data_IF_077610040244
#
_entry.id   IF_077610040244
#
_cell.length_a   1.000
_cell.length_b   1.000
_cell.length_c   1.000
_cell.angle_alpha   90.00
_cell.angle_beta   90.00
_cell.angle_gamma   90.00
#
_symmetry.space_group_name_H-M   'P 1'
#
loop_
_entity.id
_entity.type
_entity.pdbx_description
1 polymer ?
#
# COMPACT_ATOMS: atom_id res chain seq x y z
N UNK A 1 22.72 -10.25 -5.48
CA UNK A 1 21.29 -10.72 -4.02
C UNK A 1 20.83 -9.30 -3.38
N UNK A 2 21.54 -9.04 -2.14
CA UNK A 2 21.00 -7.98 -1.33
C UNK A 2 20.72 -6.49 -2.14
N UNK A 3 21.74 -6.35 -3.17
CA UNK A 3 21.49 -4.95 -3.83
C UNK A 3 20.60 -4.85 -5.33
N UNK A 4 20.22 -5.89 -5.85
CA UNK A 4 19.00 -6.29 -6.67
C UNK A 4 17.79 -6.42 -5.66
N UNK A 5 17.76 -6.89 -4.86
CA UNK A 5 16.55 -6.63 -4.29
C UNK A 5 16.16 -5.27 -3.69
N UNK A 6 17.34 -4.18 -3.11
CA UNK A 6 17.45 -3.26 -2.99
C UNK A 6 16.51 -2.12 -4.62
N UNK A 7 17.24 -2.57 -5.80
CA UNK A 7 16.85 -1.96 -6.84
C UNK A 7 15.58 -2.21 -7.26
N UNK A 8 14.96 -3.73 -6.98
CA UNK A 8 13.90 -3.80 -7.63
C UNK A 8 12.57 -3.21 -6.49
N UNK A 9 12.70 -3.29 -5.06
CA UNK A 9 12.11 -2.79 -4.32
C UNK A 9 12.14 -1.12 -5.00
N UNK A 10 13.30 -0.16 -5.11
CA UNK A 10 13.77 0.78 -5.14
C UNK A 10 12.29 1.27 -6.62
N UNK A 11 12.70 0.20 -7.86
CA UNK A 11 11.97 0.45 -8.50
C UNK A 11 10.62 -0.03 -8.71
N UNK A 12 10.07 -1.00 -7.63
CA UNK A 12 8.45 -0.77 -7.05
C UNK A 12 8.15 0.68 -6.38
N UNK A 13 8.80 1.18 -5.88
CA UNK A 13 8.82 2.73 -4.82
C UNK A 13 8.54 3.48 -6.05
N UNK A 14 9.26 3.64 -7.02
CA UNK A 14 9.47 5.14 -7.70
C UNK A 14 7.88 4.59 -9.18
N UNK A 15 7.82 3.16 -9.27
CA UNK A 15 6.51 3.47 -9.90
C UNK A 15 4.87 2.29 -9.63
N UNK A 16 5.02 3.05 -7.64
CA UNK A 16 3.85 2.81 -7.15
C UNK A 16 2.43 3.28 -7.49
N UNK A 17 2.67 4.74 -8.26
CA UNK A 17 1.50 5.51 -8.52
C UNK A 17 0.98 4.32 -9.59
N UNK A 18 1.70 4.71 -10.57
CA UNK A 18 1.94 3.76 -12.11
C UNK A 18 1.33 2.25 -11.68
N UNK A 19 1.18 1.45 -10.68
CA UNK A 19 0.89 0.57 -10.24
C UNK A 19 -0.94 0.65 -9.45
N UNK A 20 -0.91 1.76 -8.94
CA UNK A 20 -2.17 1.92 -8.59
C UNK A 20 -2.65 2.32 -9.05
N UNK A 21 -2.98 3.05 -9.96
CA UNK A 21 -3.42 3.39 -11.32
C UNK A 21 -4.02 1.70 -11.54
N UNK A 22 -3.06 0.83 -12.13
CA UNK A 22 -3.68 0.25 -12.84
C UNK A 22 -4.34 -1.37 -11.96
N UNK A 23 -3.62 -0.85 -10.92
CA UNK A 23 -4.75 -2.24 -10.13
C UNK A 23 -5.92 -1.52 -9.91
N UNK A 24 -6.36 0.21 -9.87
CA UNK A 24 -7.60 0.21 -10.03
C UNK A 24 -8.46 0.10 -11.81
N UNK A 25 -7.64 0.17 -12.48
CA UNK A 25 -7.96 -0.60 -14.03
C UNK A 25 -8.45 -2.00 -13.93
N UNK A 26 -7.61 -2.92 -13.35
CA UNK A 26 -7.45 -4.31 -13.13
C UNK A 26 -8.68 -4.59 -12.81
N UNK A 27 -9.51 -3.28 -11.44
CA UNK A 27 -10.12 -3.98 -10.41
C UNK A 27 -11.81 -3.85 -11.16
N UNK A 28 -11.69 -2.69 -11.93
CA UNK A 28 -12.94 -2.41 -12.71
C UNK A 28 -13.21 -3.00 -13.93
N UNK A 29 -12.39 -3.76 -14.65
CA UNK A 29 -12.34 -3.72 -15.66
C UNK A 29 -12.84 -5.48 -16.50
N UNK A 30 -13.12 -6.05 -17.26
CA UNK A 30 -13.48 -7.54 -17.54
C UNK A 30 -12.55 -8.38 -17.63
N UNK A 31 -11.07 -8.24 -17.48
CA UNK A 31 -10.00 -8.91 -17.68
C UNK A 31 -10.19 -9.48 -16.56
N UNK A 32 -9.62 -10.88 -16.81
CA UNK A 32 -8.92 -12.07 -16.18
C UNK A 32 -8.77 -11.93 -15.26
N UNK A 33 -8.94 -12.11 -13.54
CA UNK A 33 -7.87 -11.18 -12.41
C UNK A 33 -6.37 -11.66 -12.47
N UNK A 34 -5.87 -11.03 -12.79
CA UNK A 34 -4.49 -11.55 -12.58
C UNK A 34 -3.91 -12.15 -11.24
N UNK A 35 -3.50 -13.54 -10.94
CA UNK A 35 -2.62 -13.52 -10.10
C UNK A 35 -1.75 -12.68 -8.98
N UNK A 36 -1.01 -11.96 -9.90
CA UNK A 36 -0.10 -11.27 -8.91
C UNK A 36 -0.87 -9.65 -9.13
N UNK A 37 -2.23 -9.59 -9.01
CA UNK A 37 -3.01 -8.50 -8.69
C UNK A 37 -3.04 -8.12 -7.26
N UNK A 38 -3.60 -6.71 -6.97
CA UNK A 38 -4.18 -6.43 -5.73
C UNK A 38 -5.25 -7.12 -5.32
N UNK A 39 -5.24 -8.19 -3.93
CA UNK A 39 -6.28 -8.61 -3.12
C UNK A 39 -6.19 -8.43 -1.97
N UNK A 40 -7.70 -8.16 -1.84
CA UNK A 40 -8.00 -7.41 -0.35
C UNK A 40 -7.76 -8.30 0.60
N UNK A 41 -7.61 -7.77 1.90
CA UNK A 41 -7.45 -8.03 3.58
C UNK A 41 -8.26 -9.55 3.45
N UNK A 42 -9.55 -9.35 3.02
CA UNK A 42 -10.47 -10.63 2.99
C UNK A 42 -9.91 -11.28 2.34
N UNK A 43 -9.25 -11.38 1.01
CA UNK A 43 -9.09 -12.25 0.02
C UNK A 43 -7.10 -13.03 0.78
N UNK A 44 -6.57 -12.24 1.38
CA UNK A 44 -5.46 -12.71 2.46
C UNK A 44 -6.16 -13.41 3.59
N UNK A 45 -6.82 -12.97 4.06
CA UNK A 45 -7.59 -14.21 5.14
C UNK A 45 -8.24 -15.35 4.70
N UNK A 46 -8.28 -15.01 3.37
CA UNK A 46 -9.29 -16.78 2.62
C UNK A 46 -7.46 -17.67 2.21
N UNK A 47 -7.01 -17.31 1.80
CA UNK A 47 -5.41 -17.71 1.32
C UNK A 47 -4.43 -18.44 2.89
N UNK A 48 -4.70 -17.47 3.69
CA UNK A 48 -4.73 -18.30 5.02
C UNK A 48 -5.37 -19.42 5.56
N UNK A 49 -6.40 -19.55 6.00
CA UNK A 49 -7.58 -20.24 5.37
C UNK A 49 -7.16 -21.70 5.31
N UNK A 50 -7.06 -21.58 3.50
CA UNK A 50 -6.80 -22.46 2.93
C UNK A 50 -5.30 -23.22 3.81
N UNK A 51 -4.41 -22.11 3.49
CA UNK A 51 -3.06 -22.68 3.84
C UNK A 51 -3.38 -23.29 5.62
N UNK A 52 -4.08 -22.74 6.37
CA UNK A 52 -3.71 -23.70 7.62
C UNK A 52 -4.63 -24.89 7.63
N UNK A 53 -6.04 -25.08 6.79
CA UNK A 53 -6.52 -26.77 6.53
C UNK A 53 -5.81 -27.42 5.34
N UNK A 54 -4.55 -27.17 4.95
CA UNK A 54 -3.75 -28.15 4.44
C UNK A 54 -3.30 -29.07 5.44
N UNK A 55 -4.12 -30.30 5.93
CA UNK A 55 -3.52 -30.82 6.97
C UNK A 55 -2.54 -32.44 6.29
N UNK A 56 -2.73 -32.35 4.86
CA UNK A 56 -1.60 -33.36 4.09
C UNK A 56 0.07 -32.55 4.70
N UNK A 57 0.04 -30.95 5.03
CA UNK A 57 1.15 -30.58 4.82
C UNK A 57 1.96 -30.44 6.06
N UNK A 58 3.27 -30.14 6.30
CA UNK A 58 4.18 -30.58 7.92
C UNK A 58 3.29 -29.44 8.61
N UNK A 59 3.22 -29.32 9.82
CA UNK A 59 2.87 -28.13 10.83
C UNK A 59 3.86 -27.19 10.46
N UNK A 60 5.28 -26.96 10.63
CA UNK A 60 6.30 -26.30 10.71
C UNK A 60 6.07 -25.38 8.92
N UNK A 61 6.08 -26.26 8.17
CA UNK A 61 5.79 -25.73 6.86
C UNK A 61 4.64 -24.55 6.57
N UNK A 62 3.34 -25.19 6.95
CA UNK A 62 1.79 -24.01 7.64
C UNK A 62 2.17 -23.18 7.96
N UNK A 63 2.72 -23.20 9.26
CA UNK A 63 4.12 -21.49 10.09
C UNK A 63 4.04 -21.33 9.67
N UNK A 64 5.56 -22.04 8.45
CA UNK A 64 6.23 -20.66 8.10
C UNK A 64 5.42 -19.96 6.76
N UNK A 65 4.77 -20.73 5.96
CA UNK A 65 3.85 -20.00 5.11
C UNK A 65 2.67 -18.84 5.65
N UNK A 66 2.48 -19.26 6.63
CA UNK A 66 1.33 -18.42 7.39
C UNK A 66 2.23 -17.31 7.89
N UNK A 67 3.20 -17.06 8.36
CA UNK A 67 3.76 -15.94 9.12
C UNK A 67 4.49 -15.60 8.01
N UNK A 68 5.36 -15.89 6.46
CA UNK A 68 5.56 -15.25 5.47
C UNK A 68 4.39 -14.34 4.71
N UNK A 69 3.21 -14.73 4.58
CA UNK A 69 1.85 -14.21 4.45
C UNK A 69 1.67 -13.15 5.42
N UNK A 70 1.65 -12.98 6.79
CA UNK A 70 1.58 -11.99 7.55
C UNK A 70 3.08 -11.25 7.33
N UNK A 71 4.16 -11.27 7.21
CA UNK A 71 5.17 -10.77 7.22
C UNK A 71 4.78 -9.75 5.73
N UNK A 72 4.43 -10.51 4.86
CA UNK A 72 4.09 -9.74 3.84
C UNK A 72 3.01 -8.60 3.53
N UNK A 73 2.10 -9.00 4.44
CA UNK A 73 0.83 -7.92 4.59
C UNK A 73 1.08 -6.98 5.49
N UNK A 74 2.21 -6.73 6.52
CA UNK A 74 2.40 -5.97 7.26
C UNK A 74 4.06 -5.24 6.58
N UNK A 75 4.53 -5.42 5.71
CA UNK A 75 5.13 -5.10 4.55
C UNK A 75 4.80 -4.46 3.53
N UNK A 76 3.58 -4.51 3.05
CA UNK A 76 3.17 -4.18 1.98
C UNK A 76 1.74 -2.85 2.59
N UNK A 77 1.55 -3.17 3.96
CA UNK A 77 0.66 -1.84 5.02
C UNK A 77 1.91 -1.16 5.32
N UNK A 78 3.14 -1.66 5.72
CA UNK A 78 4.25 -0.22 6.02
C UNK A 78 4.56 0.48 4.44
N UNK A 79 4.66 0.01 3.32
CA UNK A 79 5.16 0.05 2.23
C UNK A 79 3.41 1.13 1.73
N UNK A 80 2.65 0.62 1.81
CA UNK A 80 1.22 1.67 1.57
C UNK A 80 0.95 3.45 2.69
N UNK A 81 1.67 2.52 3.28
CA UNK A 81 1.88 4.01 4.72
C UNK A 81 2.64 5.17 4.48
N UNK A 82 4.20 4.17 3.69
CA UNK A 82 5.44 5.86 3.33
C UNK A 82 4.37 6.28 2.01
N UNK A 83 3.64 5.97 1.59
CA UNK A 83 3.27 6.85 0.08
C UNK A 83 2.64 8.41 0.35
N UNK A 84 3.15 9.47 -0.12
CA UNK A 84 3.37 10.72 0.23
C UNK A 84 1.31 11.36 -0.31
N UNK A 85 0.81 10.57 0.41
CA UNK A 85 -0.60 11.46 0.03
C UNK A 85 -1.36 11.24 1.71
N UNK A 86 -1.85 12.37 2.02
CA UNK A 86 -3.01 12.28 2.74
C UNK A 86 -4.19 11.70 2.72
N UNK A 87 -4.81 10.53 3.57
CA UNK A 87 -4.49 10.39 4.97
C UNK A 87 -3.78 9.55 5.40
N UNK A 88 -2.33 8.92 4.18
CA UNK A 88 -1.38 7.83 5.05
C UNK A 88 -0.25 8.37 5.64
N UNK A 89 0.58 8.28 6.59
CA UNK A 89 1.99 8.72 7.44
C UNK A 89 2.54 9.30 6.25
N UNK A 90 2.95 8.79 5.08
CA UNK A 90 3.89 8.96 4.52
C UNK A 90 3.60 10.82 3.55
N UNK A 91 1.79 11.49 3.82
CA UNK A 91 1.57 12.72 3.42
C UNK A 91 2.10 13.77 4.88
N UNK A 92 2.08 13.48 5.91
CA UNK A 92 2.80 13.80 7.07
C UNK A 92 4.36 13.58 7.09
N UNK A 93 5.06 13.01 6.59
CA UNK A 93 6.33 12.88 6.37
C UNK A 93 6.87 14.23 5.01
N UNK A 94 5.90 13.65 4.04
CA UNK A 94 6.53 14.72 2.73
C UNK A 94 5.93 16.37 3.44
N UNK A 95 4.97 16.69 4.11
CA UNK A 95 4.89 18.12 4.51
C UNK A 95 5.63 18.21 5.73
N UNK A 96 6.34 17.74 6.36
CA UNK A 96 7.59 17.98 7.30
C UNK A 96 8.57 18.09 7.03
N UNK A 97 9.08 17.28 5.84
CA UNK A 97 10.28 17.75 4.75
C UNK A 97 10.10 18.65 3.85
N UNK A 98 9.04 19.06 3.47
CA UNK A 98 8.38 20.38 2.35
C UNK A 98 8.90 21.54 3.51
N UNK A 99 8.66 21.51 4.56
CA UNK A 99 8.39 22.86 5.87
C UNK A 99 9.94 22.62 6.48
N UNK A 100 10.82 21.56 6.19
CA UNK A 100 12.07 21.58 7.26
C UNK A 100 13.09 22.14 5.81
N UNK A 101 12.55 21.47 4.41
CA UNK A 101 13.12 22.21 3.34
C UNK A 101 13.41 23.91 3.41
N UNK A 102 11.85 24.42 3.37
CA UNK A 102 11.81 25.57 3.23
C UNK A 102 12.45 26.39 4.64
N UNK A 103 12.44 25.96 5.51
CA UNK A 103 12.66 26.89 7.03
C UNK A 103 14.34 27.38 6.63
N UNK A 104 14.94 25.34 5.66
CA UNK A 104 16.84 25.72 5.64
C UNK A 104 16.81 26.22 4.87
N UNK A 105 16.06 26.43 3.85
CA UNK A 105 16.51 27.32 3.00
C UNK A 105 16.69 28.60 3.24
N UNK A 106 15.64 28.76 4.20
CA UNK A 106 15.29 30.93 4.31
C UNK A 106 16.04 31.02 5.32
N UNK A 107 17.13 30.00 6.26
CA UNK A 107 17.89 30.50 6.83
C UNK A 107 19.26 30.65 6.28
N UNK A 108 19.21 29.57 4.81
CA UNK A 108 20.44 30.02 3.87
C UNK A 108 20.53 31.50 3.55
N UNK A 109 19.56 31.59 3.17
CA UNK A 109 19.57 33.27 2.73
C UNK A 109 18.65 34.47 3.61
N UNK A 110 19.11 33.55 4.71
CA UNK A 110 19.04 35.16 6.14
C UNK A 110 17.72 35.47 6.26
N UNK A 111 16.83 34.46 5.51
CA UNK A 111 15.27 34.89 5.75
C UNK A 111 14.55 34.78 7.28
N UNK A 112 13.78 35.44 7.66
CA UNK A 112 13.01 35.18 8.48
C UNK A 112 11.60 33.76 8.62
N UNK A 113 11.93 32.92 9.28
CA UNK A 113 11.55 31.56 9.29
C UNK A 113 9.93 31.82 8.79
N UNK A 114 9.81 30.44 7.59
CA UNK A 114 8.54 30.71 6.60
C UNK A 114 7.14 30.47 7.56
N UNK A 115 7.23 29.79 8.86
CA UNK A 115 6.14 29.69 9.68
C UNK A 115 5.72 28.07 9.22
N UNK A 116 4.90 27.60 9.84
CA UNK A 116 4.57 26.22 10.28
C UNK A 116 3.50 25.94 8.75
N UNK A 117 3.29 24.46 8.20
CA UNK A 117 1.70 24.67 7.20
C UNK A 117 0.85 23.94 7.70
N UNK A 118 0.20 25.05 7.46
CA UNK A 118 -1.28 24.72 7.76
C UNK A 118 -1.97 23.16 6.80
N UNK A 119 -2.04 22.19 7.71
CA UNK A 119 -2.20 21.24 7.42
C UNK A 119 -4.11 20.70 7.08
N UNK A 120 -4.74 22.23 7.95
CA UNK A 120 -6.26 21.93 7.64
C UNK A 120 -6.69 22.67 6.13
N UNK A 121 -5.76 23.12 5.37
CA UNK A 121 -6.00 23.15 4.22
C UNK A 121 -5.86 21.96 3.51
N UNK A 122 -4.99 20.75 3.60
CA UNK A 122 -5.47 19.71 3.37
C UNK A 122 -6.35 18.67 3.55
N UNK A 123 -7.17 18.86 4.61
CA UNK A 123 -8.14 17.82 4.87
C UNK A 123 -9.91 17.71 3.65
N UNK A 124 -9.93 18.77 3.36
CA UNK A 124 -10.88 18.87 1.87
C UNK A 124 -9.92 17.24 0.57
N UNK A 125 -9.14 17.71 0.81
CA UNK A 125 -8.45 16.77 -0.42
C UNK A 125 -8.23 15.39 0.39
N UNK A 126 -7.71 15.08 1.91
CA UNK A 126 -7.66 14.08 2.35
C UNK A 126 -9.24 13.18 2.35
N UNK A 127 -10.23 14.21 2.86
CA UNK A 127 -11.61 13.33 2.11
C UNK A 127 -12.10 12.80 1.19
N UNK A 128 -11.61 13.89 0.09
CA UNK A 128 -11.79 12.36 -1.32
C UNK A 128 -10.61 11.50 -1.61
N UNK A 129 -9.35 11.68 -1.04
CA UNK A 129 -8.25 10.50 -1.32
C UNK A 129 -8.80 9.56 -0.20
N UNK A 130 -9.27 9.73 1.41
CA UNK A 130 -9.85 8.74 2.04
C UNK A 130 -11.17 7.87 1.88
N UNK A 131 -12.38 8.93 1.05
CA UNK A 131 -13.44 8.21 0.25
C UNK A 131 -13.36 7.33 -0.91
N UNK A 132 -12.28 7.81 -1.77
CA UNK A 132 -11.77 6.77 -2.81
C UNK A 132 -11.32 5.62 -2.47
N UNK A 133 -10.19 5.49 -1.54
CA UNK A 133 -9.51 4.65 -0.91
C UNK A 133 -10.62 3.09 -0.21
N UNK A 134 -11.45 4.01 0.44
CA UNK A 134 -12.86 3.19 1.20
C UNK A 134 -13.57 2.62 -0.08
N UNK A 135 -14.09 3.40 -0.88
CA UNK A 135 -14.64 2.55 -2.43
C UNK A 135 -14.05 1.96 -2.61
N UNK A 136 -12.54 1.39 -3.28
CA UNK A 136 -11.59 1.20 -4.15
C UNK A 136 -11.43 -0.53 -2.72
N UNK A 137 -11.52 0.20 -1.78
CA UNK A 137 -11.24 -1.35 -0.32
C UNK A 137 -12.87 -2.07 -0.34
N UNK A 138 -13.96 -1.44 -0.55
CA UNK A 138 -15.24 -1.89 -0.53
C UNK A 138 -15.21 -2.88 -1.90
N UNK A 139 -14.85 -2.33 -2.98
CA UNK A 139 -15.23 -3.20 -4.29
C UNK A 139 -14.21 -4.63 -4.35
N UNK A 140 -12.62 -4.58 -3.88
CA UNK A 140 -11.77 -5.24 -3.89
C UNK A 140 -12.41 -6.53 -3.02
N UNK A 141 -12.57 -5.99 -1.65
CA UNK A 141 -13.55 -6.58 -1.01
C UNK A 141 -14.34 -7.73 -1.39
N UNK A 142 -15.75 -7.04 -2.25
CA UNK A 142 -16.89 -6.87 -2.94
C UNK A 142 -16.27 -8.59 -4.16
N UNK A 143 -15.02 -7.97 -4.50
CA UNK A 143 -14.39 -8.52 -5.72
C UNK A 143 -13.99 -9.95 -5.27
N UNK A 144 -13.51 -10.17 -4.09
CA UNK A 144 -12.72 -11.32 -3.49
C UNK A 144 -13.79 -12.63 -3.27
N UNK A 145 -14.64 -11.97 -2.83
CA UNK A 145 -16.42 -12.54 -2.13
C UNK A 145 -16.72 -13.31 -3.22
N UNK A 146 -17.01 -12.20 -4.71
CA UNK A 146 -18.10 -13.01 -5.22
C UNK A 146 -17.14 -13.65 -6.43
N UNK A 147 -15.78 -13.37 -7.00
CA UNK A 147 -14.57 -13.71 -7.90
C UNK A 147 -13.38 -14.34 -7.01
N UNK A 148 -13.18 -14.87 -6.19
CA UNK A 148 -12.17 -15.02 -5.57
C UNK A 148 -10.76 -15.44 -6.86
N UNK A 149 -9.74 -14.30 -6.20
CA UNK A 149 -8.13 -15.06 -6.79
C UNK A 149 -7.60 -16.14 -5.83
N UNK A 150 -7.63 -17.61 -7.18
CA UNK A 150 -7.20 -18.74 -7.04
C UNK A 150 -5.68 -18.95 -7.05
N UNK A 151 -4.69 -18.80 -5.89
CA UNK A 151 -3.22 -18.79 -6.14
C UNK A 151 -2.85 -20.50 -6.10
N UNK A 152 -3.58 -21.10 -5.93
CA UNK A 152 -3.71 -22.51 -5.90
C UNK A 152 -4.04 -23.66 -6.76
N UNK A 153 -4.88 -22.73 -7.82
CA UNK A 153 -6.23 -23.73 -8.79
C UNK A 153 -7.74 -23.27 -8.69
#
# INVERSE_FOLDING_TARGET
>A
MAGENIKQIAGVILNLPARVVGVAQAAFGSEPRDPNGPISVVGVGRVAGEVAAMDQVPLQSRVSALVGLLAGLNFALAVFNLVPLLPLDGGHVAGALYEGARRRIAKLFGKPDPGAFDIAKLLPLTYVVASVLMAMSALLIYADIVKPVNLFG
#
